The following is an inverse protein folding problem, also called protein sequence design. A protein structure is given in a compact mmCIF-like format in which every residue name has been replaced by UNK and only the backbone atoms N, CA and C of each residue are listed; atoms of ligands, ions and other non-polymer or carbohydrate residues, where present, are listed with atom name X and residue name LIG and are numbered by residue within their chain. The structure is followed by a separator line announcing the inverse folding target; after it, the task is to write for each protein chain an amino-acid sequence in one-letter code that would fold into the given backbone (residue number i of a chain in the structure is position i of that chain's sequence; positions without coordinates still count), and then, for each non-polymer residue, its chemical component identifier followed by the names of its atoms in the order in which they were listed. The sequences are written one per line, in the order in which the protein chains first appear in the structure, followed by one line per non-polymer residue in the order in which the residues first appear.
data_IF_154176999061
#
_entry.id   IF_154176999061
#
_cell.length_a   1.000
_cell.length_b   1.000
_cell.length_c   1.000
_cell.angle_alpha   90.00
_cell.angle_beta   90.00
_cell.angle_gamma   90.00
#
_symmetry.space_group_name_H-M   'P 1'
#
loop_
_entity.id
_entity.type
_entity.pdbx_description
1 polymer ?
#
# COMPACT_ATOMS: atom_id res chain seq x y z
N UNK A 1 5.13 -21.63 -19.66
CA UNK A 1 3.56 -21.24 -19.09
C UNK A 1 3.55 -20.57 -18.25
N UNK A 2 3.59 -21.81 -16.85
CA UNK A 2 3.23 -21.55 -15.84
C UNK A 2 3.68 -20.60 -14.65
N UNK A 3 5.23 -20.82 -15.39
CA UNK A 3 6.13 -19.58 -14.40
C UNK A 3 5.80 -18.10 -13.97
N UNK A 4 5.04 -17.65 -14.96
CA UNK A 4 5.36 -15.97 -15.00
C UNK A 4 3.81 -15.91 -14.09
N UNK A 5 2.37 -16.92 -14.19
CA UNK A 5 1.55 -16.60 -12.90
C UNK A 5 1.94 -17.00 -12.07
N UNK A 6 2.71 -17.67 -11.68
CA UNK A 6 3.22 -18.45 -10.40
C UNK A 6 3.92 -17.04 -9.84
N UNK A 7 5.08 -16.45 -10.63
CA UNK A 7 5.69 -15.21 -10.49
C UNK A 7 4.54 -13.93 -9.59
N UNK A 8 3.61 -13.80 -10.86
CA UNK A 8 2.61 -12.75 -10.54
C UNK A 8 1.69 -12.67 -9.12
N UNK A 9 1.87 -14.50 -8.99
CA UNK A 9 0.81 -14.44 -7.72
C UNK A 9 1.66 -14.11 -6.53
N UNK A 10 2.97 -14.70 -6.32
CA UNK A 10 3.75 -14.46 -5.27
C UNK A 10 3.95 -12.83 -5.45
N UNK A 11 4.16 -11.96 -6.37
CA UNK A 11 4.14 -10.60 -6.17
C UNK A 11 2.60 -10.17 -5.55
N UNK A 12 1.92 -10.45 -5.28
CA UNK A 12 0.61 -10.43 -4.96
C UNK A 12 0.28 -10.18 -3.56
N UNK A 13 0.83 -11.58 -2.89
CA UNK A 13 0.74 -12.30 -1.78
C UNK A 13 2.00 -11.30 -1.00
N UNK A 14 2.80 -11.01 -1.82
CA UNK A 14 3.64 -10.14 -0.79
C UNK A 14 3.39 -8.57 -0.78
N UNK A 15 2.48 -7.96 -1.48
CA UNK A 15 1.86 -7.01 -1.53
C UNK A 15 0.39 -6.89 -0.52
N UNK A 16 -0.15 -7.73 -0.75
CA UNK A 16 -1.10 -7.86 0.38
C UNK A 16 -0.68 -8.04 1.82
N UNK A 17 0.33 -8.78 1.94
CA UNK A 17 0.66 -9.05 3.62
C UNK A 17 1.46 -7.43 4.15
N UNK A 18 2.14 -6.76 3.05
CA UNK A 18 2.72 -5.30 3.12
C UNK A 18 1.22 -4.65 3.77
N UNK A 19 0.01 -4.20 2.83
CA UNK A 19 -0.75 -3.70 2.88
C UNK A 19 -1.50 -4.28 4.41
N UNK A 20 -1.76 -5.36 4.72
CA UNK A 20 -2.44 -5.67 5.99
C UNK A 20 -1.47 -5.24 7.16
N UNK A 21 -0.30 -5.76 6.50
CA UNK A 21 1.05 -4.88 8.15
C UNK A 21 0.28 -3.28 8.03
N UNK A 22 0.81 -2.09 7.16
CA UNK A 22 0.08 -1.10 7.02
C UNK A 22 -1.06 -0.73 7.75
N UNK A 23 -2.04 -1.74 7.31
CA UNK A 23 -3.76 -1.25 7.86
C UNK A 23 -3.92 -1.87 9.35
N UNK A 24 -3.07 -2.61 9.74
CA UNK A 24 -3.24 -3.30 11.33
C UNK A 24 -2.73 -2.01 12.10
N UNK A 25 -1.50 -1.27 11.85
CA UNK A 25 -1.07 -0.36 12.66
C UNK A 25 -1.25 0.90 12.45
N UNK A 26 -2.32 1.30 11.74
CA UNK A 26 -3.13 2.12 11.18
C UNK A 26 -4.16 2.24 12.34
N UNK A 27 -4.48 0.67 12.31
CA UNK A 27 -5.72 0.30 13.11
C UNK A 27 -5.50 0.47 15.28
N UNK A 28 -4.46 0.46 15.26
CA UNK A 28 -3.65 0.02 16.76
C UNK A 28 -3.25 1.97 17.01
N UNK A 29 -3.34 3.05 16.12
CA UNK A 29 -3.21 3.92 15.70
C UNK A 29 -4.89 4.95 15.72
N UNK A 30 -5.76 4.46 15.93
CA UNK A 30 -7.07 4.71 16.00
C UNK A 30 -7.98 5.31 14.62
N UNK A 31 -7.07 5.06 13.51
CA UNK A 31 -7.31 4.99 12.33
C UNK A 31 -8.23 4.43 11.30
N UNK A 32 -8.94 4.27 10.14
CA UNK A 32 -9.76 3.27 9.69
C UNK A 32 -9.42 2.80 8.87
N UNK A 33 -8.40 2.91 7.91
CA UNK A 33 -7.89 3.11 6.36
C UNK A 33 -7.18 3.65 6.39
N UNK A 34 -6.16 3.04 4.96
CA UNK A 34 -4.94 3.61 4.16
C UNK A 34 -5.24 3.57 2.54
N UNK A 35 -4.62 4.33 1.70
CA UNK A 35 -4.73 4.70 0.81
C UNK A 35 -3.53 4.36 0.39
N UNK A 36 -2.80 3.77 -1.01
CA UNK A 36 -1.68 3.64 -1.63
C UNK A 36 -1.98 4.09 -2.94
N UNK A 37 -1.01 5.05 -3.17
CA UNK A 37 -0.78 4.88 -4.77
C UNK A 37 0.75 4.97 -5.23
N UNK A 38 0.87 3.95 -6.10
CA UNK A 38 2.36 3.83 -6.39
C UNK A 38 2.28 4.20 -8.15
N UNK A 39 3.47 5.42 -8.44
CA UNK A 39 3.51 5.70 -9.77
C UNK A 39 5.57 5.51 -10.02
N UNK A 40 5.51 5.72 -11.34
CA UNK A 40 6.28 5.19 -11.87
C UNK A 40 6.52 6.42 -12.90
N UNK A 41 7.79 7.35 -12.70
CA UNK A 41 7.57 8.60 -14.27
C UNK A 41 9.49 8.64 -14.21
N UNK A 42 9.48 8.94 -15.18
CA UNK A 42 10.87 9.43 -15.96
C UNK A 42 12.07 8.69 -15.26
N UNK A 43 12.04 7.33 -14.80
CA UNK A 43 12.76 6.35 -14.07
C UNK A 43 12.84 6.72 -12.25
N UNK A 44 11.97 7.54 -11.68
CA UNK A 44 11.84 7.82 -10.31
C UNK A 44 10.36 6.75 -9.74
N UNK A 45 10.11 5.55 -8.84
CA UNK A 45 9.32 5.67 -8.32
C UNK A 45 9.06 6.03 -7.16
N UNK A 46 7.58 6.50 -7.01
CA UNK A 46 6.94 7.12 -5.63
C UNK A 46 5.90 6.36 -5.72
N UNK A 47 5.54 5.92 -3.89
CA UNK A 47 4.95 5.14 -3.20
C UNK A 47 4.02 6.42 -2.13
N UNK A 48 3.38 6.86 -2.30
CA UNK A 48 2.40 7.57 -1.72
C UNK A 48 1.93 6.32 -0.53
N UNK A 49 1.52 6.70 0.85
CA UNK A 49 0.95 6.36 1.75
C UNK A 49 -0.27 7.25 2.25
N UNK A 50 -1.52 7.10 2.48
CA UNK A 50 -2.22 8.62 2.88
C UNK A 50 -3.11 7.56 3.84
N UNK A 51 -3.20 8.11 5.20
CA UNK A 51 -3.86 7.21 5.94
C UNK A 51 -5.43 7.96 5.83
N UNK A 52 -6.59 7.40 6.89
CA UNK A 52 -7.91 8.04 6.35
C UNK A 52 -8.17 7.92 8.40
N UNK A 53 -9.27 8.38 8.28
CA UNK A 53 -10.12 8.63 9.84
C UNK A 53 -11.16 9.30 9.37
N UNK A 54 -12.44 8.33 9.85
CA UNK A 54 -13.67 8.72 9.59
C UNK A 54 -13.91 8.37 8.03
N UNK A 55 -13.06 7.41 7.28
CA UNK A 55 -13.43 8.12 5.81
C UNK A 55 -12.33 9.07 4.74
N UNK A 56 -11.87 10.17 5.88
CA UNK A 56 -11.46 11.38 5.36
C UNK A 56 -10.25 11.16 5.43
N UNK A 57 -9.65 11.66 4.33
CA UNK A 57 -7.73 11.59 3.96
C UNK A 57 -7.09 12.25 5.28
N UNK A 58 -6.20 12.08 6.07
CA UNK A 58 -5.21 12.96 6.85
C UNK A 58 -3.96 13.09 5.63
N UNK A 59 -3.62 14.09 6.15
CA UNK A 59 -2.61 14.76 4.84
C UNK A 59 -1.21 13.54 5.47
N UNK A 60 -1.06 12.87 4.10
CA UNK A 60 0.44 11.94 4.79
C UNK A 60 1.35 12.81 4.37
N UNK A 61 2.16 12.28 4.75
CA UNK A 61 4.09 12.41 4.50
C UNK A 61 4.64 11.50 3.18
N UNK A 62 5.08 12.24 2.31
CA UNK A 62 5.70 11.53 0.98
C UNK A 62 6.98 11.13 1.53
N UNK A 63 7.17 9.76 0.92
CA UNK A 63 8.92 9.58 1.44
C UNK A 63 9.69 9.27 -0.09
#
# INVERSE_FOLDING_TARGET
MHSREAMQAAHLATLEGALLGLLRAAQEDGLDGISVEASADDGQVVIDVTYTANGVPLSGESL
#
